data_IF_030136132141
#
_entry.id   IF_030136132141
#
_cell.length_a   1.000
_cell.length_b   1.000
_cell.length_c   1.000
_cell.angle_alpha   90.00
_cell.angle_beta   90.00
_cell.angle_gamma   90.00
#
_symmetry.space_group_name_H-M   'P 1'
#
loop_
_entity.id
_entity.type
_entity.pdbx_description
1 polymer ?
#
# COMPACT_ATOMS: atom_id res chain seq x y z
N UNK A 1 -5.65 -8.65 -25.73
CA UNK A 1 -4.97 -9.11 -24.66
C UNK A 1 -3.69 -8.31 -24.40
N UNK A 2 -3.88 -6.75 -23.71
CA UNK A 2 -3.43 -5.95 -23.59
C UNK A 2 -2.29 -6.19 -22.27
N UNK A 3 -0.91 -5.81 -22.99
CA UNK A 3 0.55 -6.23 -21.93
C UNK A 3 0.55 -4.50 -21.05
N UNK A 4 0.15 -4.57 -19.56
CA UNK A 4 0.31 -3.34 -18.75
C UNK A 4 1.48 -3.13 -18.91
N UNK A 5 2.08 -1.92 -18.71
CA UNK A 5 3.13 -0.78 -19.19
C UNK A 5 4.20 -1.21 -18.27
N UNK A 6 5.23 -1.42 -18.29
CA UNK A 6 6.49 -1.78 -17.52
C UNK A 6 6.38 -0.96 -15.83
N UNK A 7 6.13 -0.96 -15.07
CA UNK A 7 6.71 0.06 -13.76
C UNK A 7 8.20 0.50 -13.89
N UNK A 8 8.28 1.60 -13.31
CA UNK A 8 9.31 2.66 -13.91
C UNK A 8 10.18 2.06 -12.71
N UNK A 9 10.88 1.33 -12.50
CA UNK A 9 11.50 0.48 -11.62
C UNK A 9 13.00 2.17 -11.81
N UNK A 10 13.11 3.04 -11.53
CA UNK A 10 14.54 3.88 -11.78
C UNK A 10 14.45 4.89 -10.21
N UNK A 11 13.82 4.81 -8.98
CA UNK A 11 14.36 5.48 -8.28
C UNK A 11 15.97 5.75 -6.79
N UNK A 12 16.13 4.29 -7.19
CA UNK A 12 17.48 3.98 -6.80
C UNK A 12 18.32 5.10 -6.07
N UNK A 13 18.83 5.62 -6.82
CA UNK A 13 19.57 6.54 -6.52
C UNK A 13 18.81 8.26 -5.76
N UNK A 14 18.15 8.46 -6.20
CA UNK A 14 16.92 9.66 -5.32
C UNK A 14 16.48 8.88 -3.94
N UNK A 15 15.87 7.68 -3.98
CA UNK A 15 16.06 7.00 -2.39
C UNK A 15 16.99 6.53 -1.58
N UNK A 16 18.64 6.02 -2.38
CA UNK A 16 19.90 6.85 -1.18
C UNK A 16 19.96 8.62 -0.99
N UNK A 17 19.48 9.40 -1.52
CA UNK A 17 19.94 10.69 -1.49
C UNK A 17 18.96 10.88 -0.23
N UNK A 18 17.46 10.52 -0.67
CA UNK A 18 16.52 10.91 0.32
C UNK A 18 17.17 10.26 1.98
N UNK A 19 17.53 8.83 1.85
CA UNK A 19 18.21 8.55 3.11
C UNK A 19 19.33 8.62 4.00
N UNK A 20 20.07 8.73 3.08
CA UNK A 20 21.26 10.21 3.42
C UNK A 20 21.14 11.72 3.85
N UNK A 21 19.81 12.50 3.29
CA UNK A 21 19.37 13.55 3.81
C UNK A 21 18.69 13.44 5.16
N UNK A 22 17.71 12.27 5.07
CA UNK A 22 17.18 11.81 6.66
C UNK A 22 18.34 11.65 7.50
N UNK A 23 19.06 10.54 7.28
CA UNK A 23 20.70 10.29 8.62
C UNK A 23 21.22 11.28 8.79
N UNK A 24 21.64 12.39 7.84
CA UNK A 24 22.67 13.25 7.96
C UNK A 24 21.30 14.15 8.93
N UNK A 25 20.23 14.29 8.65
CA UNK A 25 19.71 15.65 9.33
C UNK A 25 19.26 14.84 10.91
N UNK A 26 18.84 13.60 11.06
CA UNK A 26 18.66 13.20 12.43
C UNK A 26 19.61 13.16 13.44
N UNK A 27 21.33 12.68 13.02
CA UNK A 27 22.61 12.85 13.15
C UNK A 27 22.68 14.10 13.96
N UNK A 28 22.32 15.34 13.05
CA UNK A 28 22.38 17.03 13.11
C UNK A 28 21.68 17.18 14.53
N UNK A 29 20.42 17.02 14.06
CA UNK A 29 19.44 16.93 15.60
C UNK A 29 20.01 16.38 17.07
N UNK A 30 20.73 15.10 16.86
CA UNK A 30 21.02 14.37 17.75
C UNK A 30 22.37 15.07 18.79
N UNK A 31 23.02 15.79 17.63
CA UNK A 31 24.39 16.38 18.26
C UNK A 31 23.66 17.41 18.65
N UNK A 32 22.71 18.70 18.19
CA UNK A 32 22.09 19.65 18.41
C UNK A 32 21.75 19.66 20.55
N UNK A 33 20.94 17.90 20.33
CA UNK A 33 20.09 18.07 21.51
C UNK A 33 21.45 17.57 22.50
N UNK A 34 22.04 17.02 22.23
CA UNK A 34 23.62 16.62 23.06
C UNK A 34 24.31 17.76 23.73
N UNK A 35 24.56 18.58 22.55
CA UNK A 35 24.62 20.19 23.30
C UNK A 35 23.94 20.90 24.22
N UNK A 36 22.60 20.85 23.64
CA UNK A 36 21.54 21.26 24.86
C UNK A 36 21.28 20.74 25.87
N UNK A 37 22.09 19.22 25.91
CA UNK A 37 22.06 18.19 27.47
C UNK A 37 23.18 18.80 28.30
N UNK A 38 24.53 19.04 27.68
CA UNK A 38 25.45 19.78 28.31
C UNK A 38 25.24 21.26 28.80
N UNK A 39 24.48 21.97 28.67
CA UNK A 39 24.00 23.33 28.54
C UNK A 39 23.46 23.42 30.31
N UNK A 40 23.39 24.48 30.96
CA UNK A 40 22.62 24.86 32.10
C UNK A 40 21.45 24.47 32.06
N UNK A 41 20.93 24.28 31.25
CA UNK A 41 19.36 24.35 31.07
C UNK A 41 19.06 22.53 30.61
N UNK A 42 20.00 21.82 30.02
CA UNK A 42 19.88 20.49 30.12
C UNK A 42 18.75 19.82 30.88
N UNK A 43 18.30 18.92 30.67
CA UNK A 43 17.51 18.08 31.28
C UNK A 43 17.89 16.17 30.47
N UNK A 44 17.38 15.50 31.60
CA UNK A 44 17.20 14.16 30.98
C UNK A 44 16.69 13.62 29.47
N UNK A 45 15.55 14.51 29.42
CA UNK A 45 14.79 14.57 27.67
C UNK A 45 15.11 14.80 26.78
N UNK A 46 16.22 15.74 27.29
CA UNK A 46 17.08 16.11 25.81
C UNK A 46 18.49 15.42 25.73
N UNK A 47 18.83 14.25 26.83
CA UNK A 47 19.60 12.67 26.52
C UNK A 47 18.80 11.98 25.90
N UNK A 48 17.48 11.80 26.36
CA UNK A 48 16.55 11.04 25.33
C UNK A 48 16.42 11.27 24.34
N UNK A 49 16.32 12.19 23.53
CA UNK A 49 16.28 12.85 22.19
C UNK A 49 17.82 12.76 22.11
N UNK A 50 18.83 12.71 22.45
CA UNK A 50 20.19 12.86 21.35
C UNK A 50 20.40 11.31 21.34
N UNK A 51 20.02 10.45 22.14
CA UNK A 51 20.12 9.17 21.43
C UNK A 51 19.39 8.43 20.91
N UNK A 52 18.06 8.97 20.77
CA UNK A 52 16.65 8.77 20.37
C UNK A 52 16.61 8.96 18.26
N UNK A 53 17.30 9.81 18.10
CA UNK A 53 17.45 10.49 17.18
C UNK A 53 18.85 9.47 16.26
N UNK A 54 20.25 8.95 16.50
CA UNK A 54 20.51 7.91 15.87
C UNK A 54 19.80 6.58 15.77
N UNK A 55 19.15 6.14 16.56
CA UNK A 55 18.30 5.19 16.00
C UNK A 55 17.92 5.30 15.47
N UNK A 56 16.89 6.27 14.95
CA UNK A 56 16.26 6.76 13.89
C UNK A 56 16.99 6.93 12.63
N UNK A 57 18.17 7.71 12.25
CA UNK A 57 18.87 7.25 11.70
C UNK A 57 19.32 5.72 10.82
N UNK A 58 19.62 5.02 12.04
CA UNK A 58 19.96 3.43 11.75
C UNK A 58 18.83 3.01 11.77
N UNK A 59 17.57 3.34 11.70
CA UNK A 59 16.31 2.77 11.03
C UNK A 59 16.14 2.75 9.77
N UNK A 60 16.19 4.45 9.36
CA UNK A 60 16.27 4.57 8.05
C UNK A 60 17.06 3.76 6.90
N UNK A 61 18.11 3.83 7.39
CA UNK A 61 19.47 3.10 6.74
C UNK A 61 18.99 1.56 6.32
N UNK A 62 18.14 0.86 7.37
CA UNK A 62 18.21 -0.51 7.84
C UNK A 62 16.63 -0.61 6.84
N UNK A 63 15.67 0.16 6.80
CA UNK A 63 14.37 0.41 6.19
C UNK A 63 15.20 -0.25 4.38
N UNK A 64 15.45 0.97 4.18
CA UNK A 64 16.82 1.07 2.74
C UNK A 64 16.78 -0.27 2.29
N UNK A 65 18.35 -0.86 2.94
CA UNK A 65 18.89 -2.19 3.11
C UNK A 65 17.45 -3.30 2.94
N UNK A 66 16.78 -2.63 3.70
CA UNK A 66 15.60 -4.51 3.58
C UNK A 66 14.99 -3.84 2.61
N UNK A 67 14.56 -3.14 2.27
CA UNK A 67 13.70 -2.55 0.69
C UNK A 67 14.15 -3.02 -0.23
N UNK A 68 15.81 -2.74 -0.56
CA UNK A 68 16.71 -3.12 -1.60
C UNK A 68 16.98 -4.96 -1.59
N UNK A 69 16.59 -5.36 -1.08
CA UNK A 69 16.93 -6.91 -0.55
C UNK A 69 15.74 -7.63 -0.55
N UNK A 70 14.44 -7.10 -1.07
CA UNK A 70 12.96 -7.40 -1.24
C UNK A 70 13.00 -7.17 -2.63
N UNK A 71 13.15 -5.56 -3.29
CA UNK A 71 13.84 -5.99 -4.39
C UNK A 71 14.16 -6.64 -5.13
N UNK A 72 15.70 -6.82 -4.25
CA UNK A 72 16.41 -8.03 -5.39
C UNK A 72 15.99 -9.46 -5.15
N UNK A 73 15.10 -9.75 -4.29
CA UNK A 73 14.45 -11.16 -4.06
C UNK A 73 12.98 -11.22 -4.91
N UNK A 74 12.73 -10.10 -5.26
CA UNK A 74 11.73 -9.96 -6.31
C UNK A 74 11.79 -10.22 -7.62
N UNK A 75 12.70 -9.31 -8.52
CA UNK A 75 13.63 -9.91 -9.23
C UNK A 75 14.57 -11.00 -9.66
N UNK A 76 14.68 -11.66 -8.73
CA UNK A 76 15.29 -13.03 -8.71
C UNK A 76 14.42 -13.95 -9.45
N UNK A 77 14.77 -14.78 -10.51
CA UNK A 77 13.82 -15.55 -11.18
C UNK A 77 13.15 -16.58 -10.09
N UNK A 78 12.17 -17.08 -10.34
CA UNK A 78 11.26 -17.92 -9.37
C UNK A 78 12.13 -19.19 -9.20
N UNK A 79 12.58 -19.14 -7.96
CA UNK A 79 13.42 -20.69 -7.48
C UNK A 79 12.05 -21.38 -6.81
N UNK A 80 12.09 -22.39 -8.03
CA UNK A 80 10.73 -23.47 -8.20
C UNK A 80 10.76 -24.24 -6.65
N UNK A 81 10.35 -23.56 -5.59
CA UNK A 81 10.11 -24.26 -4.25
C UNK A 81 9.85 -23.09 -3.32
N UNK A 82 9.99 -21.72 -3.61
CA UNK A 82 9.10 -21.10 -2.42
C UNK A 82 7.40 -20.84 -2.93
N UNK A 83 7.25 -21.85 -2.47
CA UNK A 83 5.40 -21.37 -2.82
C UNK A 83 5.22 -20.04 -2.14
N UNK A 84 4.55 -19.54 -3.58
CA UNK A 84 3.73 -18.25 -3.49
C UNK A 84 2.88 -18.14 -2.53
N UNK A 85 2.55 -17.39 -1.15
CA UNK A 85 1.85 -17.93 -0.02
C UNK A 85 0.42 -17.58 -0.74
N UNK A 86 -0.69 -18.60 -0.89
CA UNK A 86 -1.87 -18.70 -1.44
C UNK A 86 -2.46 -17.05 -1.08
N UNK A 87 -2.50 -16.51 -2.51
CA UNK A 87 -3.05 -14.85 -2.32
C UNK A 87 -4.54 -15.17 -2.18
N UNK A 88 -4.83 -16.45 -3.08
CA UNK A 88 -6.37 -16.86 -2.71
C UNK A 88 -6.80 -17.14 -1.64
N UNK A 89 -7.73 -16.62 -1.23
CA UNK A 89 -8.55 -17.38 0.41
C UNK A 89 -8.94 -18.78 -0.37
N UNK A 90 -8.59 -19.95 0.10
CA UNK A 90 -9.45 -20.75 -0.55
C UNK A 90 -11.20 -21.12 -0.16
N UNK A 91 -11.54 -21.03 -1.00
CA UNK A 91 -13.18 -21.41 -1.00
C UNK A 91 -13.88 -22.36 -0.10
N UNK A 92 -14.05 -21.83 0.92
CA UNK A 92 -14.20 -22.41 2.21
C UNK A 92 -13.73 -22.46 3.26
N UNK A 93 -12.66 -21.00 3.24
CA UNK A 93 -12.30 -20.17 4.52
C UNK A 93 -13.07 -19.04 4.91
N UNK A 94 -13.98 -18.66 4.01
CA UNK A 94 -14.92 -17.72 4.39
C UNK A 94 -16.46 -18.69 5.18
N UNK A 95 -17.05 -17.81 6.38
CA UNK A 95 -17.97 -18.23 6.74
C UNK A 95 -18.80 -18.31 5.77
N UNK A 96 -20.15 -18.43 5.74
CA UNK A 96 -21.29 -18.56 4.96
C UNK A 96 -21.80 -17.03 5.27
N UNK A 97 -21.86 -16.17 3.98
CA UNK A 97 -22.27 -15.14 4.17
C UNK A 97 -23.52 -14.90 4.64
N UNK A 98 -23.71 -14.10 5.91
CA UNK A 98 -25.02 -14.00 6.08
C UNK A 98 -25.58 -13.36 5.46
N UNK A 99 -27.02 -14.14 5.37
CA UNK A 99 -28.03 -12.87 4.30
C UNK A 99 -28.49 -12.03 5.12
N UNK A 100 -27.83 -10.49 4.57
CA UNK A 100 -28.05 -9.48 5.64
C UNK A 100 -29.96 -9.17 5.68
N UNK A 101 -29.99 -8.86 6.53
CA UNK A 101 -31.19 -8.56 7.18
C UNK A 101 -32.32 -7.75 6.53
N UNK A 102 -33.60 -8.05 5.99
CA UNK A 102 -33.99 -7.33 4.88
C UNK A 102 -33.92 -5.87 5.38
N UNK A 103 -34.03 -4.86 5.50
CA UNK A 103 -34.84 -4.01 6.62
C UNK A 103 -36.09 -3.60 5.74
N UNK A 104 -36.88 -3.59 6.52
CA UNK A 104 -38.33 -2.85 6.27
C UNK A 104 -38.68 -1.46 5.95
N UNK A 105 -37.59 -0.69 6.63
CA UNK A 105 -37.44 0.60 6.29
C UNK A 105 -37.88 1.49 5.15
N UNK A 106 -39.14 2.06 4.68
CA UNK A 106 -39.15 2.81 3.18
C UNK A 106 -37.87 3.55 2.85
N UNK A 107 -37.30 4.14 3.38
CA UNK A 107 -35.87 5.11 3.21
C UNK A 107 -34.80 4.29 2.71
N UNK A 108 -34.47 2.99 3.56
CA UNK A 108 -33.42 2.01 2.94
C UNK A 108 -33.68 1.11 1.89
N UNK A 109 -35.15 1.26 1.66
CA UNK A 109 -35.49 0.51 0.31
C UNK A 109 -35.43 1.74 -0.57
N UNK A 110 -36.17 2.68 -1.00
CA UNK A 110 -35.63 3.56 -1.87
C UNK A 110 -33.98 3.57 -2.05
N UNK A 111 -33.38 3.76 -1.15
CA UNK A 111 -32.05 3.93 -1.04
C UNK A 111 -30.87 2.87 -2.01
N UNK A 112 -31.57 1.86 -1.12
CA UNK A 112 -30.75 0.19 -2.09
C UNK A 112 -31.25 0.26 -3.55
N UNK A 113 -32.50 0.75 -3.95
CA UNK A 113 -32.71 0.54 -5.41
C UNK A 113 -32.68 1.70 -6.25
N UNK A 114 -31.78 3.03 -5.60
CA UNK A 114 -31.39 3.91 -6.43
C UNK A 114 -29.44 3.69 -6.58
N UNK A 115 -29.30 2.83 -5.45
CA UNK A 115 -27.62 2.08 -5.66
C UNK A 115 -27.66 0.72 -6.60
N UNK A 116 -28.82 0.38 -7.05
CA UNK A 116 -28.93 -0.83 -7.68
C UNK A 116 -29.06 -0.06 -9.12
N UNK A 117 -29.52 0.56 -9.42
CA UNK A 117 -30.12 1.50 -10.58
C UNK A 117 -28.76 2.19 -10.92
N UNK A 118 -27.98 2.83 -10.09
CA UNK A 118 -26.57 2.81 -10.55
C UNK A 118 -25.60 2.15 -10.59
N UNK A 119 -25.45 1.07 -10.16
CA UNK A 119 -24.68 -0.09 -10.65
C UNK A 119 -25.16 -0.90 -11.77
N UNK A 120 -26.51 -0.85 -12.52
CA UNK A 120 -26.62 -1.20 -13.24
C UNK A 120 -25.96 -0.58 -14.84
N UNK A 121 -26.31 0.93 -14.11
CA UNK A 121 -26.01 2.02 -15.48
C UNK A 121 -24.46 2.31 -15.61
N UNK A 122 -23.55 1.61 -14.53
CA UNK A 122 -22.30 1.48 -14.56
C UNK A 122 -21.62 0.52 -15.18
N UNK A 123 -22.44 -0.82 -14.93
CA UNK A 123 -21.91 -2.36 -15.27
C UNK A 123 -22.10 -2.20 -17.32
N UNK A 124 -23.47 -1.83 -17.53
CA UNK A 124 -23.95 -1.25 -18.97
C UNK A 124 -22.72 -0.22 -19.70
N UNK A 125 -22.57 0.81 -19.01
CA UNK A 125 -21.42 2.06 -19.68
C UNK A 125 -20.14 0.97 -19.62
N UNK A 126 -19.46 0.16 -18.74
CA UNK A 126 -18.38 -0.68 -18.74
C UNK A 126 -18.59 -1.68 -19.59
N UNK A 127 -19.86 -2.01 -19.92
CA UNK A 127 -19.82 -3.49 -21.19
C UNK A 127 -19.90 -2.77 -22.34
N UNK A 128 -20.45 -1.78 -22.72
CA UNK A 128 -19.91 -0.83 -23.87
C UNK A 128 -18.82 -0.43 -24.27
N UNK A 129 -17.91 0.12 -23.47
CA UNK A 129 -16.34 0.57 -23.46
C UNK A 129 -15.65 -0.74 -23.46
N UNK A 130 -15.88 -2.36 -22.74
CA UNK A 130 -15.22 -3.05 -23.52
C UNK A 130 -15.80 -3.65 -24.35
N UNK A 131 -16.50 -3.46 -25.24
CA UNK A 131 -16.98 -3.80 -26.86
C UNK A 131 -17.79 -4.98 -26.76
N UNK A 132 -18.12 -5.80 -25.71
CA UNK A 132 -18.91 -7.20 -25.59
C UNK A 132 -20.15 -7.22 -25.78
N UNK A 133 -20.56 -6.60 -26.73
CA UNK A 133 -22.01 -6.46 -27.27
C UNK A 133 -21.83 -7.41 -27.95
N UNK A 134 -22.66 -8.34 -28.39
CA UNK A 134 -22.74 -9.42 -29.22
C UNK A 134 -24.26 -8.93 -30.12
N UNK A 135 -24.08 -8.85 -31.45
CA UNK A 135 -25.74 -8.36 -32.15
C UNK A 135 -26.35 -9.74 -32.11
N UNK A 136 -27.38 -10.12 -31.61
CA UNK A 136 -27.65 -11.27 -31.60
C UNK A 136 -28.82 -10.61 -33.26
N UNK A 137 -28.53 -11.90 -33.95
CA UNK A 137 -29.16 -11.32 -35.77
C UNK A 137 -30.30 -12.07 -35.63
N UNK A 138 -31.06 -11.67 -35.34
CA UNK A 138 -32.97 -12.35 -35.53
C UNK A 138 -33.04 -12.51 -36.83
N UNK A 139 -32.60 -14.10 -37.39
CA UNK A 139 -32.84 -14.43 -38.71
C UNK A 139 -34.44 -15.17 -38.29
N UNK A 140 -35.13 -14.53 -38.90
CA UNK A 140 -36.29 -14.98 -39.71
C UNK A 140 -36.53 -15.37 -41.24
#
# INVERSE_FOLDING_TARGET
>A
MSVPPPRPAHNRPALIALVCVVALGCLALAWWQWERFESSSGTGQNLGYALQWPLFAGFAVFAYVRFVRLEREAEAPARPGRAEAPREIPAGILPERPAAAKSDDPETAAYNQYLAQLHASDIDAQVRTAGLHSPERNAG
#
